data_IF_523725206165
#
_entry.id   IF_523725206165
#
_cell.length_a   1.000
_cell.length_b   1.000
_cell.length_c   1.000
_cell.angle_alpha   90.00
_cell.angle_beta   90.00
_cell.angle_gamma   90.00
#
_symmetry.space_group_name_H-M   'P 1'
#
loop_
_entity.id
_entity.type
_entity.pdbx_description
1 polymer ?
#
# COMPACT_ATOMS: atom_id res chain seq x y z
N UNK A 1 -16.09 3.06 16.74
CA UNK A 1 -16.48 1.46 16.29
C UNK A 1 -15.35 0.86 16.44
N UNK A 2 -15.07 -0.43 16.58
CA UNK A 2 -13.97 -1.29 16.64
C UNK A 2 -14.55 -2.37 15.30
N UNK A 3 -13.62 -2.67 14.28
CA UNK A 3 -13.75 -3.56 13.40
C UNK A 3 -13.09 -4.49 12.98
N UNK A 4 -13.14 -5.51 13.21
CA UNK A 4 -11.68 -6.88 12.75
C UNK A 4 -11.76 -7.17 11.31
N UNK A 5 -10.92 -6.97 10.61
CA UNK A 5 -10.86 -7.52 9.05
C UNK A 5 -9.89 -8.68 9.07
N UNK A 6 -11.11 -10.06 8.84
CA UNK A 6 -10.14 -11.11 8.67
C UNK A 6 -10.24 -11.50 7.18
N UNK A 7 -9.65 -12.88 6.92
CA UNK A 7 -9.52 -13.35 5.71
C UNK A 7 -11.24 -13.92 5.28
N UNK A 8 -11.84 -14.20 6.39
CA UNK A 8 -13.59 -14.93 6.11
C UNK A 8 -14.11 -13.42 5.90
N UNK A 9 -13.96 -12.11 6.56
CA UNK A 9 -14.90 -11.14 5.44
C UNK A 9 -14.43 -10.87 4.69
N UNK A 10 -12.94 -10.83 3.95
CA UNK A 10 -12.54 -10.70 2.81
C UNK A 10 -13.35 -11.30 1.34
N UNK A 11 -13.53 -13.02 2.39
CA UNK A 11 -14.03 -13.80 0.89
C UNK A 11 -15.11 -13.67 1.11
N UNK A 12 -16.32 -12.86 1.78
CA UNK A 12 -17.53 -12.98 1.89
C UNK A 12 -17.93 -11.48 1.00
N UNK A 13 -17.02 -10.22 1.08
CA UNK A 13 -17.08 -9.47 0.18
C UNK A 13 -16.81 -9.98 -1.09
N UNK A 14 -17.51 -10.72 -2.06
CA UNK A 14 -17.25 -10.88 -3.02
C UNK A 14 -16.39 -10.38 -4.67
N UNK A 15 -15.35 -8.64 -3.58
CA UNK A 15 -15.16 -7.31 -4.24
C UNK A 15 -13.60 -8.10 -5.08
N UNK A 16 -13.37 -8.90 -4.24
CA UNK A 16 -11.53 -9.40 -3.74
C UNK A 16 -11.64 -10.64 -5.12
N UNK A 17 -11.93 -11.21 -5.74
CA UNK A 17 -12.03 -12.48 -6.98
C UNK A 17 -11.39 -11.95 -7.88
N UNK A 18 -11.58 -10.43 -8.38
CA UNK A 18 -11.22 -10.00 -9.38
C UNK A 18 -9.73 -8.85 -9.79
N UNK A 19 -8.92 -9.10 -8.39
CA UNK A 19 -7.40 -8.35 -8.76
C UNK A 19 -6.32 -9.08 -9.33
N UNK A 20 -6.11 -10.20 -10.24
CA UNK A 20 -5.71 -10.49 -10.40
C UNK A 20 -5.74 -10.35 -11.61
N UNK A 21 -4.87 -9.46 -12.35
CA UNK A 21 -4.84 -9.06 -13.78
C UNK A 21 -3.24 -9.81 -13.81
N UNK A 22 -3.39 -10.48 -15.05
CA UNK A 22 -1.95 -10.96 -15.73
C UNK A 22 -0.79 -10.55 -16.27
N UNK A 23 0.03 -9.77 -15.77
CA UNK A 23 0.84 -8.93 -16.59
C UNK A 23 2.18 -9.37 -16.93
N UNK A 24 2.60 -8.98 -18.60
CA UNK A 24 3.44 -9.81 -19.31
C UNK A 24 4.94 -9.30 -18.35
N UNK A 25 5.54 -10.27 -18.03
CA UNK A 25 6.96 -10.42 -17.61
C UNK A 25 7.96 -8.98 -17.99
N UNK A 26 8.33 -8.33 -16.82
CA UNK A 26 9.49 -7.50 -17.69
C UNK A 26 10.55 -7.99 -16.89
N UNK A 27 11.20 -7.78 -16.87
CA UNK A 27 13.13 -8.31 -15.89
C UNK A 27 12.52 -6.59 -15.18
N UNK A 28 13.06 -7.01 -13.79
CA UNK A 28 13.32 -6.40 -12.59
C UNK A 28 14.50 -5.00 -12.76
N UNK A 29 15.26 -5.67 -13.54
CA UNK A 29 16.61 -5.09 -13.58
C UNK A 29 17.41 -5.59 -14.97
N UNK A 30 17.40 -5.16 -16.70
CA UNK A 30 18.43 -5.47 -17.83
C UNK A 30 19.61 -4.75 -17.53
N UNK A 31 19.72 -3.58 -16.54
CA UNK A 31 20.93 -2.28 -16.81
C UNK A 31 21.08 -2.48 -15.27
N UNK A 32 21.96 -2.95 -14.61
CA UNK A 32 22.68 -2.60 -13.50
C UNK A 32 23.65 -1.56 -13.82
N UNK A 33 22.79 -0.53 -13.59
CA UNK A 33 23.07 0.73 -13.33
C UNK A 33 23.68 0.70 -11.38
N UNK A 34 24.55 0.30 -11.45
CA UNK A 34 25.30 1.19 -9.57
C UNK A 34 25.36 2.48 -10.13
N UNK A 35 24.29 3.05 -9.59
CA UNK A 35 23.81 4.43 -9.35
C UNK A 35 25.33 4.59 -8.26
N UNK A 36 26.11 5.68 -8.47
CA UNK A 36 26.84 6.85 -7.85
C UNK A 36 25.88 7.40 -7.09
N UNK A 37 25.97 7.02 -5.24
CA UNK A 37 25.12 7.73 -3.98
C UNK A 37 25.55 8.92 -4.28
N UNK A 38 25.12 9.97 -5.07
CA UNK A 38 24.92 11.20 -5.69
C UNK A 38 25.16 12.06 -4.49
N UNK A 39 24.97 11.92 -3.17
CA UNK A 39 25.40 12.82 -2.34
C UNK A 39 25.52 12.48 -0.81
N UNK A 40 26.50 11.32 -0.82
CA UNK A 40 26.86 10.70 0.59
C UNK A 40 28.59 10.92 0.54
N UNK A 41 28.30 12.45 0.96
CA UNK A 41 30.25 12.95 1.62
C UNK A 41 30.58 12.75 3.11
N UNK A 42 29.66 12.74 4.23
CA UNK A 42 29.97 12.46 5.37
C UNK A 42 28.59 12.50 6.10
N UNK A 43 28.57 11.24 7.17
CA UNK A 43 27.83 11.13 7.55
C UNK A 43 27.39 12.51 8.65
N UNK A 44 28.38 12.93 9.70
CA UNK A 44 28.36 14.08 10.52
C UNK A 44 27.73 15.35 9.85
N UNK A 45 28.04 15.30 8.57
CA UNK A 45 27.47 16.16 8.08
C UNK A 45 25.90 16.23 7.94
N UNK A 46 25.75 15.53 7.37
CA UNK A 46 24.32 14.75 6.95
C UNK A 46 23.16 15.22 8.12
N UNK A 47 23.69 14.25 9.09
CA UNK A 47 23.00 14.37 10.57
C UNK A 47 22.85 15.72 10.80
N UNK A 48 24.22 16.54 11.09
CA UNK A 48 23.68 17.73 11.40
C UNK A 48 22.89 19.06 10.30
N UNK A 49 23.01 18.59 9.28
CA UNK A 49 21.89 19.37 8.37
C UNK A 49 20.87 18.66 7.82
N UNK A 50 20.11 17.85 8.00
CA UNK A 50 19.13 17.41 8.20
C UNK A 50 18.21 17.82 9.23
N UNK A 51 17.24 18.26 8.45
CA UNK A 51 15.72 19.11 8.94
C UNK A 51 14.40 18.66 7.98
N UNK A 52 13.56 17.73 9.34
CA UNK A 52 12.44 17.12 8.17
C UNK A 52 11.44 18.18 8.63
N UNK A 53 11.11 18.98 7.38
CA UNK A 53 9.86 19.84 7.30
C UNK A 53 8.87 19.07 6.87
N UNK A 54 7.92 19.46 9.01
CA UNK A 54 6.46 18.95 9.06
C UNK A 54 5.54 19.96 8.67
N UNK A 55 4.94 19.21 7.34
CA UNK A 55 3.80 19.95 7.17
C UNK A 55 2.64 19.89 8.42
N UNK A 56 1.82 21.29 8.64
CA UNK A 56 0.47 20.88 9.04
C UNK A 56 -0.55 19.95 8.99
N UNK A 57 -0.54 19.41 7.36
CA UNK A 57 -1.35 18.36 7.08
C UNK A 57 -0.50 17.61 6.60
N UNK A 58 -0.27 15.64 6.66
CA UNK A 58 -0.02 15.02 6.11
C UNK A 58 -0.79 13.81 5.42
N UNK A 59 -1.16 13.21 4.54
CA UNK A 59 -1.59 11.88 4.52
C UNK A 59 -0.68 11.34 3.42
N UNK A 60 0.22 9.62 3.76
CA UNK A 60 0.73 9.17 2.70
C UNK A 60 0.40 8.83 1.20
N UNK A 61 -1.27 8.02 1.78
CA UNK A 61 -1.89 8.09 0.23
C UNK A 61 -2.20 8.92 -0.70
N UNK A 62 -2.30 10.62 0.14
CA UNK A 62 -2.60 11.17 -0.94
C UNK A 62 -1.07 12.04 -1.15
N UNK A 63 -0.37 11.94 0.04
CA UNK A 63 0.74 13.51 -0.18
C UNK A 63 1.97 11.96 -0.82
N UNK A 64 1.55 11.19 -0.79
CA UNK A 64 2.99 10.29 -1.70
C UNK A 64 2.56 8.99 -2.87
N UNK A 65 1.42 8.68 -2.84
CA UNK A 65 1.46 7.54 -3.51
C UNK A 65 0.38 8.00 -4.83
N UNK A 66 -0.54 9.23 -4.71
CA UNK A 66 -1.06 9.91 -5.54
C UNK A 66 -0.68 10.94 -6.44
N UNK A 67 0.91 11.28 -5.65
CA UNK A 67 1.28 11.79 -6.72
C UNK A 67 2.72 11.32 -7.42
N UNK A 68 2.87 9.76 -6.98
CA UNK A 68 3.28 8.84 -8.05
C UNK A 68 2.63 8.40 -9.53
N UNK A 69 1.06 8.39 -8.57
CA UNK A 69 0.08 7.97 -9.11
C UNK A 69 0.06 8.79 -10.59
N UNK A 70 0.28 10.28 -10.36
CA UNK A 70 -0.17 11.34 -11.17
C UNK A 70 1.31 11.47 -12.28
N UNK A 71 2.41 11.16 -11.60
CA UNK A 71 3.42 11.16 -12.39
C UNK A 71 3.58 9.88 -13.72
N UNK A 72 3.44 8.75 -13.18
CA UNK A 72 3.06 7.83 -14.48
C UNK A 72 1.76 8.18 -15.29
N UNK A 73 0.72 8.68 -14.70
CA UNK A 73 -0.24 9.16 -15.98
C UNK A 73 -0.19 10.09 -16.77
N UNK A 74 1.00 11.27 -16.27
CA UNK A 74 1.32 12.31 -16.95
C UNK A 74 2.28 11.76 -17.97
N UNK A 75 2.67 10.35 -17.71
CA UNK A 75 4.02 9.80 -18.65
C UNK A 75 5.32 10.30 -17.99
N UNK A 76 5.42 10.82 -17.08
CA UNK A 76 7.12 11.35 -16.31
C UNK A 76 7.69 10.63 -16.04
N UNK A 77 7.16 9.24 -15.68
CA UNK A 77 7.63 8.11 -15.41
C UNK A 77 7.34 7.17 -16.10
N UNK A 78 8.00 5.99 -16.03
CA UNK A 78 8.68 4.61 -16.71
C UNK A 78 6.75 3.83 -15.89
N UNK A 79 5.98 3.35 -16.11
CA UNK A 79 4.77 2.51 -15.27
C UNK A 79 5.43 1.33 -14.80
N UNK A 80 6.66 1.28 -13.44
CA UNK A 80 7.32 0.30 -13.25
C UNK A 80 6.15 -0.08 -11.64
N UNK A 81 6.44 -0.92 -11.15
CA UNK A 81 5.92 -2.15 -10.51
C UNK A 81 5.81 -1.75 -8.81
N UNK A 82 4.76 -1.07 -8.62
CA UNK A 82 5.00 -0.14 -7.19
C UNK A 82 4.82 -1.50 -5.97
N UNK A 83 4.19 -2.29 -6.91
CA UNK A 83 4.15 -3.42 -5.51
C UNK A 83 4.40 -5.09 -6.81
N UNK A 84 4.96 -6.19 -5.71
CA UNK A 84 4.83 -7.32 -6.55
C UNK A 84 5.10 -8.15 -5.62
N UNK A 85 3.89 -9.10 -5.60
CA UNK A 85 3.44 -10.42 -4.73
C UNK A 85 3.87 -11.63 -5.65
N UNK A 86 4.34 -12.77 -5.11
CA UNK A 86 4.25 -13.65 -5.82
C UNK A 86 4.16 -14.66 -4.94
N UNK A 87 3.46 -16.38 -5.12
CA UNK A 87 3.24 -16.80 -4.14
C UNK A 87 3.77 -18.25 -4.05
N UNK A 88 3.57 -19.43 -3.28
CA UNK A 88 4.52 -20.47 -3.21
C UNK A 88 4.13 -21.70 -4.90
N UNK A 89 3.32 -21.23 -5.21
CA UNK A 89 2.59 -21.77 -6.84
C UNK A 89 3.45 -21.17 -7.85
N UNK A 90 3.77 -19.78 -7.66
CA UNK A 90 4.42 -18.72 -8.63
C UNK A 90 3.28 -17.69 -9.53
N UNK A 91 2.40 -17.91 -8.66
CA UNK A 91 1.24 -16.70 -9.43
C UNK A 91 1.81 -15.48 -8.92
N UNK A 92 1.67 -14.54 -9.84
CA UNK A 92 2.25 -13.56 -8.96
C UNK A 92 0.89 -12.39 -9.62
N UNK A 93 1.46 -11.15 -8.81
CA UNK A 93 0.63 -10.24 -8.44
C UNK A 93 1.40 -9.01 -8.86
N UNK A 94 1.06 -7.98 -9.89
CA UNK A 94 2.22 -6.88 -9.90
C UNK A 94 0.77 -5.54 -10.48
N UNK A 95 1.19 -4.56 -8.98
CA UNK A 95 0.16 -3.62 -9.49
C UNK A 95 1.35 -2.19 -9.63
N UNK A 96 1.24 -0.91 -10.74
CA UNK A 96 2.17 -0.05 -10.83
C UNK A 96 1.18 1.04 -9.80
N UNK A 97 1.99 2.07 -9.62
CA UNK A 97 1.19 3.38 -8.60
C UNK A 97 0.17 3.35 -8.92
N UNK A 98 -0.63 3.74 -10.26
CA UNK A 98 -2.26 4.08 -10.69
C UNK A 98 -2.66 2.64 -10.59
N UNK A 99 -2.23 1.56 -10.93
CA UNK A 99 -3.41 0.46 -10.17
C UNK A 99 -3.28 0.68 -9.04
N UNK A 100 -2.34 0.47 -8.01
CA UNK A 100 -2.18 0.32 -6.57
C UNK A 100 -2.86 1.94 -6.12
N UNK A 101 -2.93 2.71 -6.69
CA UNK A 101 -3.94 4.01 -5.88
C UNK A 101 -5.15 3.76 -6.39
N UNK A 102 -5.53 3.32 -7.55
CA UNK A 102 -6.99 2.37 -7.94
C UNK A 102 -7.66 1.60 -6.99
N UNK A 103 -6.89 0.64 -6.46
CA UNK A 103 -7.20 -0.31 -6.17
C UNK A 103 -7.56 0.06 -4.72
N UNK A 104 -6.59 0.75 -3.98
CA UNK A 104 -6.77 1.38 -2.55
C UNK A 104 -7.83 2.24 -2.39
N UNK A 105 -8.30 2.91 -3.37
CA UNK A 105 -9.46 3.85 -3.36
C UNK A 105 -11.00 2.99 -3.38
N UNK A 106 -11.07 1.70 -4.27
CA UNK A 106 -12.03 1.09 -4.20
C UNK A 106 -12.38 0.17 -2.90
N UNK A 107 -11.34 -0.14 -2.20
CA UNK A 107 -11.14 -0.49 -1.08
C UNK A 107 -11.40 0.55 0.39
N UNK A 108 -10.89 1.65 -0.06
CA UNK A 108 -11.37 2.51 1.10
C UNK A 108 -12.96 3.07 0.80
N UNK A 109 -13.92 3.33 -0.20
CA UNK A 109 -14.93 3.17 -0.26
C UNK A 109 -16.06 2.02 0.25
N UNK A 110 -14.94 0.83 0.45
CA UNK A 110 -15.87 -0.19 0.91
C UNK A 110 -15.66 -0.39 2.38
N UNK A 111 -14.44 0.20 3.04
CA UNK A 111 -14.44 0.50 4.35
C UNK A 111 -15.92 1.37 4.97
N UNK A 112 -15.76 2.56 4.18
CA UNK A 112 -16.65 3.54 4.03
C UNK A 112 -18.14 3.53 4.10
N UNK A 113 -18.10 2.44 3.05
CA UNK A 113 -19.44 2.66 2.47
C UNK A 113 -20.21 1.25 2.80
N UNK A 114 -19.81 -0.05 2.95
CA UNK A 114 -20.68 -1.45 2.91
C UNK A 114 -19.92 -1.37 4.36
N UNK A 115 -19.29 -1.49 5.22
CA UNK A 115 -18.91 -1.73 6.53
C UNK A 115 -19.18 -0.21 7.46
N UNK A 116 -19.63 1.33 6.59
CA UNK A 116 -20.00 2.44 7.66
C UNK A 116 -19.08 2.88 8.27
N UNK A 117 -17.83 2.46 8.33
CA UNK A 117 -16.64 3.37 8.91
C UNK A 117 -16.33 4.52 8.74
N UNK A 118 -16.16 4.99 9.94
CA UNK A 118 -15.72 6.79 9.90
C UNK A 118 -14.55 6.93 10.32
N UNK A 119 -14.24 8.15 10.10
CA UNK A 119 -12.68 8.73 10.63
C UNK A 119 -12.37 8.68 12.07
N UNK A 120 -11.75 7.69 12.35
CA UNK A 120 -11.26 7.67 13.48
C UNK A 120 -11.62 6.24 14.23
N UNK A 121 -12.38 5.40 13.66
CA UNK A 121 -12.37 4.27 14.17
C UNK A 121 -11.44 3.35 13.89
N UNK A 122 -11.33 2.35 14.84
CA UNK A 122 -10.71 1.63 14.41
C UNK A 122 -10.47 0.31 13.69
N UNK A 123 -9.72 0.25 13.08
CA UNK A 123 -9.67 -1.24 12.17
C UNK A 123 -8.43 -2.10 12.55
N UNK A 124 -9.09 -3.10 12.97
CA UNK A 124 -7.77 -4.52 13.39
C UNK A 124 -8.11 -4.79 12.47
N UNK A 125 -6.65 -5.33 11.32
CA UNK A 125 -6.66 -5.89 10.08
C UNK A 125 -5.27 -7.24 10.65
N UNK A 126 -6.13 -8.58 10.91
CA UNK A 126 -5.74 -9.78 10.98
C UNK A 126 -5.27 -10.75 9.27
N UNK A 127 -4.48 -10.39 8.73
CA UNK A 127 -4.18 -10.95 7.39
C UNK A 127 -2.75 -11.73 7.13
N UNK A 128 -2.55 -12.70 6.62
CA UNK A 128 -1.76 -13.20 5.84
C UNK A 128 -0.61 -12.04 5.34
N UNK A 129 0.41 -12.29 4.73
CA UNK A 129 1.24 -11.76 3.26
C UNK A 129 0.54 -11.85 2.40
N UNK A 130 -0.62 -11.53 2.20
CA UNK A 130 -1.38 -11.69 0.68
C UNK A 130 -1.88 -9.91 0.16
N UNK A 131 -1.73 -9.49 -0.91
CA UNK A 131 -1.69 -8.57 -1.54
C UNK A 131 -2.63 -7.31 -0.94
N UNK A 132 -4.16 -8.04 -0.75
CA UNK A 132 -5.26 -6.83 0.44
C UNK A 132 -4.61 -6.41 1.21
N UNK A 133 -3.99 -7.03 2.22
CA UNK A 133 -3.23 -6.69 3.35
C UNK A 133 -2.63 -5.07 3.07
N UNK A 134 -2.01 -4.73 2.19
CA UNK A 134 -1.35 -3.50 1.35
C UNK A 134 -2.59 -2.39 1.20
N UNK A 135 -3.55 -3.29 0.22
CA UNK A 135 -4.88 -2.05 0.13
C UNK A 135 -5.55 -2.22 1.29
N UNK A 136 -5.60 -2.56 2.42
CA UNK A 136 -6.38 -2.51 3.79
C UNK A 136 -5.62 -1.09 4.30
N UNK A 137 -4.02 -1.26 3.96
CA UNK A 137 -3.21 -0.39 5.06
C UNK A 137 -3.55 1.12 4.28
N UNK A 138 -3.61 1.19 2.68
CA UNK A 138 -3.49 2.30 2.51
C UNK A 138 -5.09 2.89 2.53
N UNK A 139 -6.25 1.81 2.01
CA UNK A 139 -7.24 2.56 2.18
C UNK A 139 -7.75 3.10 3.27
N UNK A 140 -6.95 2.31 4.94
CA UNK A 140 -7.05 2.89 6.16
C UNK A 140 -6.77 4.58 6.43
N UNK A 141 -5.50 4.56 6.16
CA UNK A 141 -4.59 5.89 5.65
C UNK A 141 -5.81 6.97 4.61
N UNK A 142 -6.36 6.59 3.67
CA UNK A 142 -7.10 7.47 2.94
C UNK A 142 -8.55 7.70 3.51
N UNK A 143 -9.20 6.52 4.37
CA UNK A 143 -10.33 7.21 4.67
C UNK A 143 -9.83 7.48 6.47
N UNK A 144 -8.88 7.85 7.08
CA UNK A 144 -8.01 8.51 8.58
C UNK A 144 -8.65 7.30 9.43
N UNK A 145 -9.32 5.93 9.01
CA UNK A 145 -9.30 5.16 10.19
C UNK A 145 -8.11 4.67 11.01
N UNK A 146 -7.76 4.38 11.87
CA UNK A 146 -6.75 4.24 13.12
C UNK A 146 -6.76 2.27 12.69
N UNK A 147 -5.52 2.09 11.61
CA UNK A 147 -5.39 0.60 11.24
C UNK A 147 -4.48 0.00 12.57
N UNK A 148 -4.84 -1.08 13.18
CA UNK A 148 -4.16 -2.03 14.11
C UNK A 148 -3.84 -3.26 13.18
N UNK A 149 -2.64 -3.56 13.04
CA UNK A 149 -2.10 -4.85 12.09
C UNK A 149 -1.97 -5.54 13.44
N UNK A 150 -2.42 -6.92 13.61
CA UNK A 150 -2.12 -7.93 14.22
C UNK A 150 -1.58 -9.17 13.08
N UNK A 151 -0.87 -10.08 13.92
CA UNK A 151 -0.81 -11.80 13.74
C UNK A 151 -1.37 -12.54 13.46
N UNK A 152 -1.37 -13.14 12.73
CA UNK A 152 -2.10 -14.32 12.39
C UNK A 152 -2.11 -15.41 12.90
N UNK A 153 -0.97 -15.47 14.00
CA UNK A 153 -1.04 -16.20 15.03
C UNK A 153 -1.92 -16.10 16.30
N UNK A 154 -2.38 -14.68 16.33
CA UNK A 154 -3.62 -13.87 17.32
C UNK A 154 -3.95 -15.38 18.05
N UNK A 155 -4.76 -15.55 19.72
CA UNK A 155 -5.49 -16.73 19.60
C UNK A 155 -6.63 -15.72 20.64
N UNK A 156 -8.04 -16.43 20.93
CA UNK A 156 -9.01 -15.71 21.70
C UNK A 156 -8.97 -14.53 22.90
N UNK A 157 -7.80 -15.20 23.49
CA UNK A 157 -7.14 -14.79 24.68
C UNK A 157 -6.43 -13.10 24.17
N UNK A 158 -5.92 -13.25 23.50
CA UNK A 158 -5.17 -11.87 22.67
C UNK A 158 -6.42 -10.41 22.11
#
# INVERSE_FOLDING_TARGET
MLACVTMKMLRHAKCFQRLAIFGSVRALHKDNRTATPQNFSNYESMKQDFKLGIPEYFNFAKDVLDQWTDKEKAGKKPSNPAFWWINRNGEEVRWSFEELGSLSRKFANILSEACSLQRGDRVILILPRVPEWWLANVACLRTGTVLIPGTTQLTQKD
#
